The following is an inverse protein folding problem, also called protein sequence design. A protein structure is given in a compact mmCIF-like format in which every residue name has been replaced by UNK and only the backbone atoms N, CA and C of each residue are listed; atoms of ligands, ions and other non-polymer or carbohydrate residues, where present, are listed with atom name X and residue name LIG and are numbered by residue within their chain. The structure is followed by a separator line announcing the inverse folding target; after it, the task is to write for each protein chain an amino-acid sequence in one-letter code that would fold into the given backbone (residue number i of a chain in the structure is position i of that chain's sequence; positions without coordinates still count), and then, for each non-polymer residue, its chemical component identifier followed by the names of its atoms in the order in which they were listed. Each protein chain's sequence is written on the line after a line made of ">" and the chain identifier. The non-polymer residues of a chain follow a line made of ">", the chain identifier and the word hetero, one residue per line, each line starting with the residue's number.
data_IF_824480233915
#
_entry.id   IF_824480233915
#
_cell.length_a   1.000
_cell.length_b   1.000
_cell.length_c   1.000
_cell.angle_alpha   90.00
_cell.angle_beta   90.00
_cell.angle_gamma   90.00
#
_symmetry.space_group_name_H-M   'P 1'
#
loop_
_entity.id
_entity.type
_entity.pdbx_description
1 polymer ?
#
# COMPACT_ATOMS: atom_id res chain seq x y z
N UNK A 1 -51.92 17.49 -26.96
CA UNK A 1 -51.29 18.05 -25.95
C UNK A 1 -50.01 17.62 -25.53
N UNK A 2 -48.45 17.61 -25.77
CA UNK A 2 -47.57 17.01 -25.55
C UNK A 2 -46.84 17.77 -23.91
N UNK A 3 -46.71 16.73 -23.01
CA UNK A 3 -45.75 17.29 -21.64
C UNK A 3 -44.30 16.86 -22.16
N UNK A 4 -43.59 17.55 -22.10
CA UNK A 4 -42.15 17.76 -21.98
C UNK A 4 -41.75 17.59 -20.53
N UNK A 5 -41.63 16.79 -19.88
CA UNK A 5 -40.76 16.65 -18.43
C UNK A 5 -39.30 16.52 -18.54
N UNK A 6 -39.07 18.09 -18.17
CA UNK A 6 -37.60 18.16 -17.67
C UNK A 6 -37.01 17.65 -16.33
N UNK A 7 -36.32 16.99 -16.51
CA UNK A 7 -35.37 16.32 -15.57
C UNK A 7 -34.51 17.36 -14.91
N UNK A 8 -34.64 17.96 -13.77
CA UNK A 8 -33.58 19.31 -13.56
C UNK A 8 -32.70 18.40 -12.62
N UNK A 9 -31.48 18.28 -13.49
CA UNK A 9 -30.23 17.72 -12.62
C UNK A 9 -30.11 18.49 -11.49
N UNK A 10 -30.34 18.23 -10.11
CA UNK A 10 -29.87 19.26 -8.88
C UNK A 10 -28.08 19.00 -8.79
N UNK A 11 -27.67 19.88 -8.87
CA UNK A 11 -26.07 19.38 -8.25
C UNK A 11 -26.05 19.73 -7.17
N UNK A 12 -25.69 17.95 -6.62
CA UNK A 12 -25.54 18.45 -4.72
C UNK A 12 -23.52 18.75 -4.62
N UNK A 13 -23.65 19.88 -4.14
CA UNK A 13 -22.26 20.60 -3.70
C UNK A 13 -21.45 19.55 -2.95
N UNK A 14 -20.50 18.97 -3.12
CA UNK A 14 -19.01 17.79 -2.47
C UNK A 14 -18.25 18.90 -1.84
N UNK A 15 -18.16 18.73 -0.43
CA UNK A 15 -17.65 18.97 0.27
C UNK A 15 -15.81 19.22 -0.20
N UNK A 16 -15.14 20.30 -0.53
CA UNK A 16 -14.31 20.91 -0.99
C UNK A 16 -13.00 20.53 0.80
N UNK A 17 -12.54 19.65 0.84
CA UNK A 17 -11.36 19.43 1.54
C UNK A 17 -10.05 19.55 0.72
N UNK A 18 -9.82 20.38 0.91
CA UNK A 18 -8.74 21.21 0.25
C UNK A 18 -7.58 20.66 1.31
N UNK A 19 -7.27 19.74 1.49
CA UNK A 19 -5.60 19.01 1.83
C UNK A 19 -4.68 19.34 1.82
N UNK A 20 -3.66 19.99 2.39
CA UNK A 20 -2.70 20.61 1.44
C UNK A 20 -1.62 19.78 1.25
N UNK A 21 -1.40 19.33 -0.08
CA UNK A 21 -0.06 18.80 -0.45
C UNK A 21 0.94 19.08 0.17
N UNK A 22 1.49 20.15 0.72
CA UNK A 22 2.68 20.81 1.21
C UNK A 22 2.57 20.25 2.83
N UNK A 23 1.54 19.59 3.24
CA UNK A 23 1.89 19.30 4.52
C UNK A 23 1.95 17.92 4.97
N UNK A 24 1.73 17.01 3.87
CA UNK A 24 2.46 15.66 3.66
C UNK A 24 4.10 15.70 3.28
N UNK A 25 4.35 16.77 2.30
CA UNK A 25 5.51 16.97 2.04
C UNK A 25 6.63 16.90 2.58
N UNK A 26 6.24 18.14 4.05
CA UNK A 26 6.74 18.75 4.81
C UNK A 26 7.09 17.31 6.06
N UNK A 27 5.91 16.64 6.31
CA UNK A 27 5.83 15.07 6.76
C UNK A 27 7.25 13.87 6.48
N UNK A 28 7.06 14.16 4.98
CA UNK A 28 7.85 13.37 4.31
C UNK A 28 9.26 13.68 4.75
N UNK A 29 9.74 15.43 4.42
CA UNK A 29 11.30 15.59 4.81
C UNK A 29 11.31 15.27 6.28
N UNK A 30 10.96 15.77 6.81
CA UNK A 30 11.12 15.79 8.36
C UNK A 30 11.33 14.06 8.70
N UNK A 31 11.11 13.14 8.10
CA UNK A 31 11.25 11.93 8.51
C UNK A 31 12.31 11.14 7.82
N UNK A 32 12.89 11.87 6.68
CA UNK A 32 13.75 11.59 6.41
C UNK A 32 15.25 12.18 7.07
N UNK A 33 15.42 13.11 7.18
CA UNK A 33 16.00 14.21 7.90
C UNK A 33 16.23 13.30 9.62
N UNK A 34 15.14 13.11 9.99
CA UNK A 34 14.75 12.07 11.60
C UNK A 34 15.75 11.13 11.17
N UNK A 35 15.77 10.35 10.42
CA UNK A 35 16.58 8.90 10.19
C UNK A 35 17.84 8.92 9.48
N UNK A 36 18.80 10.21 9.39
CA UNK A 36 19.81 10.17 9.10
C UNK A 36 20.75 10.02 10.57
N UNK A 37 20.88 9.35 10.93
CA UNK A 37 21.82 8.92 12.26
C UNK A 37 23.13 9.15 11.20
N UNK A 38 24.69 9.94 12.00
CA UNK A 38 25.69 10.56 11.27
C UNK A 38 26.53 9.43 11.39
N UNK A 39 27.08 8.87 9.70
CA UNK A 39 28.21 8.12 9.61
C UNK A 39 29.07 8.35 10.55
N UNK A 40 29.32 7.22 10.59
CA UNK A 40 30.66 7.29 11.80
C UNK A 40 31.57 7.13 10.51
N UNK A 41 32.74 7.98 10.16
CA UNK A 41 33.96 7.84 9.13
C UNK A 41 34.38 6.44 9.48
N UNK A 42 34.52 5.73 8.63
CA UNK A 42 35.71 3.93 9.03
C UNK A 42 36.51 4.83 8.44
N UNK A 43 37.71 5.12 8.81
CA UNK A 43 38.82 4.84 8.20
C UNK A 43 40.11 3.27 7.93
N UNK A 44 39.28 3.14 6.86
CA UNK A 44 39.95 1.79 6.59
C UNK A 44 41.71 1.91 5.59
N UNK A 45 42.41 1.56 6.60
CA UNK A 45 44.50 1.35 6.38
C UNK A 45 43.88 0.02 6.08
N UNK A 46 44.38 -0.25 4.44
CA UNK A 46 44.39 -1.78 4.32
C UNK A 46 45.93 -2.09 4.83
N UNK A 47 45.81 -3.43 5.47
CA UNK A 47 47.37 -4.63 4.52
C UNK A 47 46.57 -5.67 4.21
N UNK A 48 47.44 -6.33 2.92
CA UNK A 48 46.64 -7.51 2.44
C UNK A 48 46.44 -9.12 2.96
N UNK A 49 45.67 -9.71 2.39
CA UNK A 49 45.67 -11.17 3.70
C UNK A 49 46.51 -12.39 2.44
N UNK A 50 47.67 -13.07 3.31
CA UNK A 50 48.11 -13.94 3.25
C UNK A 50 47.14 -15.14 2.90
N UNK A 51 47.76 -15.88 2.20
CA UNK A 51 46.91 -17.49 1.67
C UNK A 51 47.17 -18.52 3.15
N UNK A 52 45.82 -19.25 3.14
CA UNK A 52 46.06 -20.40 2.96
C UNK A 52 44.91 -21.31 3.19
N UNK A 53 45.17 -22.04 2.21
CA UNK A 53 44.08 -23.45 1.68
C UNK A 53 43.73 -24.57 3.20
N UNK A 54 42.55 -24.53 3.04
CA UNK A 54 42.47 -26.15 3.79
C UNK A 54 40.85 -26.51 3.30
N UNK A 55 40.97 -27.66 2.34
CA UNK A 55 39.81 -28.35 1.41
C UNK A 55 38.85 -28.37 2.73
N UNK A 56 37.70 -28.63 2.59
CA UNK A 56 36.81 -29.57 3.16
C UNK A 56 35.13 -29.74 2.15
N UNK A 57 35.06 -30.81 1.67
CA UNK A 57 33.70 -31.14 0.90
C UNK A 57 32.95 -31.48 1.98
N UNK A 58 31.69 -31.30 1.76
CA UNK A 58 29.95 -31.41 2.94
C UNK A 58 29.02 -31.04 1.91
N UNK A 59 28.28 -31.79 1.37
CA UNK A 59 26.67 -31.90 1.31
C UNK A 59 26.11 -30.90 0.95
N UNK A 60 25.45 -30.99 -0.23
CA UNK A 60 23.87 -30.53 -0.91
C UNK A 60 22.93 -31.05 0.17
N UNK A 61 22.18 -29.40 0.52
CA UNK A 61 21.26 -30.27 1.34
C UNK A 61 19.98 -29.10 0.28
N UNK A 62 18.74 -29.48 -0.40
CA UNK A 62 17.97 -28.99 -0.13
C UNK A 62 16.77 -28.70 0.68
N UNK A 63 16.51 -27.15 0.87
CA UNK A 63 15.76 -26.79 2.14
C UNK A 63 15.66 -25.38 2.59
N UNK A 64 14.60 -25.11 1.73
CA UNK A 64 13.75 -23.80 2.56
C UNK A 64 14.70 -22.33 2.43
N UNK A 65 14.37 -21.57 1.22
CA UNK A 65 14.83 -20.04 1.35
C UNK A 65 13.17 -19.72 1.99
N UNK A 66 13.06 -19.69 3.13
CA UNK A 66 12.30 -18.82 3.81
C UNK A 66 13.39 -17.81 3.82
N UNK A 67 13.30 -16.51 2.83
CA UNK A 67 13.67 -15.30 3.15
C UNK A 67 12.76 -14.14 4.35
N UNK A 68 13.76 -14.93 5.84
CA UNK A 68 13.62 -14.32 6.89
C UNK A 68 13.93 -12.95 6.24
N UNK A 69 13.43 -11.93 5.77
CA UNK A 69 13.57 -10.33 5.50
C UNK A 69 13.91 -10.06 7.68
N UNK A 70 15.16 -9.90 7.94
CA UNK A 70 15.68 -9.15 8.83
C UNK A 70 15.07 -8.00 9.23
N UNK A 71 14.49 -7.45 10.00
CA UNK A 71 13.69 -6.09 10.26
C UNK A 71 14.61 -4.99 9.46
N UNK A 72 15.79 -5.15 9.57
CA UNK A 72 16.55 -3.80 8.54
C UNK A 72 16.02 -4.05 7.10
N UNK A 73 15.92 -5.36 6.74
CA UNK A 73 15.67 -5.49 4.91
C UNK A 73 14.49 -5.28 5.01
N UNK A 74 13.15 -5.33 6.26
CA UNK A 74 12.02 -4.93 5.57
C UNK A 74 11.93 -3.32 5.76
N UNK A 75 12.34 -2.71 6.75
CA UNK A 75 12.62 -1.22 6.44
C UNK A 75 13.11 -0.10 5.48
N UNK A 76 14.08 -1.61 4.86
CA UNK A 76 14.75 -0.60 3.52
C UNK A 76 13.73 -0.84 2.48
N UNK A 77 12.98 -1.97 2.24
CA UNK A 77 12.17 -2.41 1.75
C UNK A 77 10.89 -1.42 1.21
N UNK A 78 10.58 -0.69 2.77
CA UNK A 78 9.65 0.22 3.51
C UNK A 78 9.93 1.37 2.43
N UNK A 79 11.03 1.89 2.86
CA UNK A 79 11.78 3.11 2.61
C UNK A 79 11.66 3.28 0.73
N UNK A 80 12.05 2.20 0.29
CA UNK A 80 12.14 1.63 -1.73
C UNK A 80 10.51 1.72 -1.80
N UNK A 81 9.50 1.16 -1.38
CA UNK A 81 8.13 1.82 -1.79
C UNK A 81 7.63 3.44 -1.77
N UNK A 82 8.47 3.59 -0.46
CA UNK A 82 8.21 5.23 0.07
C UNK A 82 8.39 5.91 -1.34
N UNK A 83 10.03 5.51 -1.47
CA UNK A 83 10.61 6.64 -2.73
C UNK A 83 9.44 6.17 -4.17
N UNK A 84 9.58 5.12 -4.49
CA UNK A 84 8.67 5.34 -5.76
C UNK A 84 7.26 5.97 -5.98
N UNK A 85 6.58 5.61 -4.83
CA UNK A 85 5.14 6.21 -4.37
C UNK A 85 5.28 7.57 -4.53
N UNK A 86 6.40 8.41 -4.21
CA UNK A 86 6.15 9.85 -4.18
C UNK A 86 6.56 9.96 -5.27
N UNK A 87 7.34 9.26 -6.36
CA UNK A 87 7.66 9.61 -7.64
C UNK A 87 6.07 9.17 -8.76
N UNK A 88 5.54 8.46 -8.30
CA UNK A 88 4.67 8.12 -8.83
C UNK A 88 3.13 9.20 -8.92
N UNK A 89 3.16 9.77 -7.61
CA UNK A 89 2.56 10.73 -7.12
C UNK A 89 2.61 12.12 -7.99
N UNK A 90 3.98 12.15 -8.33
CA UNK A 90 3.91 13.58 -9.40
C UNK A 90 2.95 13.48 -10.53
N UNK A 91 3.01 11.89 -11.34
CA UNK A 91 2.66 11.53 -12.54
C UNK A 91 1.12 11.50 -12.50
N UNK A 92 0.51 11.27 -11.22
CA UNK A 92 -0.97 11.32 -10.75
C UNK A 92 -1.66 12.55 -11.04
N UNK A 93 -2.41 13.22 -11.97
CA UNK A 93 -2.82 13.91 -12.33
C UNK A 93 -4.21 14.40 -11.08
N UNK A 94 -4.63 13.14 -10.01
CA UNK A 94 -5.71 13.83 -9.47
C UNK A 94 -4.92 13.86 -8.01
N UNK A 95 -6.23 14.45 -7.45
CA UNK A 95 -6.45 14.46 -6.18
C UNK A 95 -5.89 13.59 -5.05
N UNK A 96 -5.21 13.48 -4.14
CA UNK A 96 -5.03 12.34 -3.04
C UNK A 96 -5.73 11.64 -2.44
N UNK A 97 -6.35 10.51 -2.60
CA UNK A 97 -7.06 9.58 -2.62
C UNK A 97 -7.13 8.99 -1.25
N UNK A 98 -8.33 9.06 -0.11
CA UNK A 98 -9.05 8.63 1.01
C UNK A 98 -7.98 7.61 1.10
N UNK A 99 -7.72 6.23 0.51
CA UNK A 99 -6.70 5.25 0.58
C UNK A 99 -5.35 5.55 0.89
N UNK A 100 -4.79 6.75 -0.50
CA UNK A 100 -3.54 6.64 -0.29
C UNK A 100 -2.90 7.61 1.23
N UNK A 101 -3.40 8.58 1.78
CA UNK A 101 -3.77 8.81 3.70
C UNK A 101 -3.90 7.61 4.44
N UNK A 102 -4.88 7.11 4.52
CA UNK A 102 -5.21 6.47 5.27
C UNK A 102 -3.93 5.23 5.03
N UNK A 103 -3.34 4.71 4.38
CA UNK A 103 -2.07 3.44 3.90
C UNK A 103 -0.67 3.75 4.09
N UNK A 104 -0.50 5.48 4.08
CA UNK A 104 0.12 6.17 4.23
C UNK A 104 0.31 6.33 5.82
N UNK A 105 -0.40 6.77 6.53
CA UNK A 105 -0.32 6.68 8.11
C UNK A 105 -0.53 5.84 8.96
N UNK A 106 -1.01 4.57 8.16
CA UNK A 106 -0.92 2.86 8.46
C UNK A 106 0.59 2.43 8.59
N UNK A 107 0.85 2.92 7.33
CA UNK A 107 2.75 2.55 7.04
C UNK A 107 3.55 3.08 8.21
N UNK A 108 3.27 4.50 8.51
CA UNK A 108 4.03 5.17 9.27
C UNK A 108 4.16 5.12 10.70
N UNK A 109 2.73 4.27 11.26
CA UNK A 109 2.34 3.73 12.52
C UNK A 109 3.11 2.60 12.79
N UNK A 110 2.88 1.76 11.76
CA UNK A 110 3.77 0.35 11.47
C UNK A 110 5.20 0.29 11.71
N UNK A 111 6.21 1.67 10.85
CA UNK A 111 7.44 1.87 10.96
C UNK A 111 7.51 2.25 12.82
N UNK A 112 7.07 3.41 13.02
CA UNK A 112 7.14 4.02 14.93
C UNK A 112 6.82 2.97 15.68
N UNK A 113 6.25 1.75 15.85
CA UNK A 113 6.09 0.65 16.28
C UNK A 113 7.25 -0.63 16.37
N UNK A 114 7.83 -0.86 15.50
CA UNK A 114 9.05 -1.45 14.93
C UNK A 114 8.37 -2.91 13.76
N UNK A 115 6.80 -1.96 13.06
CA UNK A 115 6.20 -3.40 12.51
C UNK A 115 6.94 -3.02 10.94
N UNK A 116 8.26 -3.45 10.54
CA UNK A 116 8.84 -2.99 9.33
C UNK A 116 8.13 -3.99 8.18
N UNK A 117 7.99 -5.08 8.76
CA UNK A 117 7.48 -6.00 7.69
C UNK A 117 5.53 -5.30 7.12
N UNK A 118 5.37 -5.07 8.13
CA UNK A 118 3.56 -4.67 7.69
C UNK A 118 3.76 -3.11 7.03
N UNK A 119 4.70 -2.53 7.58
CA UNK A 119 4.54 -0.90 6.93
C UNK A 119 5.20 -1.33 5.40
N UNK A 120 6.21 -1.88 5.09
CA UNK A 120 6.50 -2.68 3.53
C UNK A 120 5.63 -3.25 2.45
N UNK A 121 4.82 -3.98 3.50
CA UNK A 121 3.63 -4.80 2.42
C UNK A 121 2.52 -3.36 2.23
N UNK A 122 1.93 -2.60 3.28
CA UNK A 122 1.19 -1.29 3.29
C UNK A 122 1.53 -0.58 2.03
N UNK A 123 2.74 0.11 1.92
CA UNK A 123 3.07 0.75 0.86
C UNK A 123 3.61 0.00 -0.14
N UNK A 124 3.75 -1.39 -0.27
CA UNK A 124 3.68 -2.00 -1.24
C UNK A 124 2.42 -2.15 -2.33
N UNK A 125 1.20 -2.39 -1.06
CA UNK A 125 -0.16 -1.97 -1.68
C UNK A 125 -0.86 -0.85 -2.30
N UNK A 126 0.04 0.17 -1.95
CA UNK A 126 -0.31 1.71 -2.42
C UNK A 126 0.60 1.50 -3.48
N UNK A 127 1.81 1.53 -4.04
CA UNK A 127 2.53 1.29 -5.22
C UNK A 127 1.67 0.61 -6.45
N UNK A 128 1.20 -0.57 -6.08
CA UNK A 128 0.27 -1.17 -6.65
C UNK A 128 -0.68 -0.14 -7.32
N UNK A 129 -1.77 0.26 -6.36
CA UNK A 129 -2.80 1.07 -6.14
C UNK A 129 -2.45 2.02 -7.06
N UNK A 130 -1.41 2.41 -7.02
CA UNK A 130 -0.79 3.73 -7.91
C UNK A 130 -0.70 3.42 -9.23
N UNK A 131 -0.20 2.18 -9.69
CA UNK A 131 -0.10 1.61 -10.61
C UNK A 131 -1.29 1.08 -11.59
N UNK A 132 -1.89 0.82 -10.88
CA UNK A 132 -3.17 0.95 -11.43
C UNK A 132 -4.34 2.07 -12.16
N UNK A 133 -3.64 3.28 -11.06
CA UNK A 133 -5.11 4.22 -11.65
C UNK A 133 -4.09 4.79 -12.69
N UNK A 134 -3.07 4.65 -12.91
CA UNK A 134 -1.97 4.68 -14.23
C UNK A 134 -2.55 4.07 -15.50
N UNK A 135 -2.35 2.93 -14.77
CA UNK A 135 -3.27 1.96 -16.34
C UNK A 135 -4.45 2.17 -16.90
N UNK A 136 -5.19 2.86 -16.08
CA UNK A 136 -6.42 2.92 -16.05
C UNK A 136 -6.73 4.16 -17.12
N UNK A 137 -5.83 4.94 -16.80
CA UNK A 137 -5.46 6.43 -18.37
C UNK A 137 -5.32 5.78 -19.98
N UNK A 138 -4.64 4.39 -19.59
CA UNK A 138 -4.32 4.15 -20.88
C UNK A 138 -5.55 3.22 -21.58
N UNK A 139 -6.43 4.34 -22.45
CA UNK A 139 -7.31 4.14 -23.09
C UNK A 139 -7.21 3.12 -24.17
N UNK A 140 -7.22 1.64 -24.48
CA UNK A 140 -6.90 1.14 -25.89
C UNK A 140 -7.21 -0.41 -25.05
N UNK A 141 -8.64 -1.32 -25.75
CA UNK A 141 -8.04 -2.82 -25.65
C UNK A 141 -6.91 -3.49 -26.27
N UNK A 142 -5.70 -3.43 -25.67
CA UNK A 142 -4.58 -3.69 -26.04
C UNK A 142 -5.03 -5.60 -26.72
N UNK A 143 -4.58 -5.69 -28.06
CA UNK A 143 -5.16 -7.28 -28.05
C UNK A 143 -3.95 -8.16 -27.90
N UNK A 144 -4.46 -8.83 -27.29
CA UNK A 144 -3.47 -9.52 -26.45
C UNK A 144 -3.80 -11.04 -26.92
N UNK A 145 -2.50 -12.24 -27.31
CA UNK A 145 -2.66 -13.11 -27.87
C UNK A 145 -3.15 -14.04 -26.84
N UNK A 146 -3.95 -15.39 -27.43
CA UNK A 146 -4.51 -16.14 -26.66
C UNK A 146 -3.62 -16.79 -25.62
N UNK A 147 -2.61 -17.17 -25.66
CA UNK A 147 -1.44 -17.73 -24.95
C UNK A 147 -1.12 -16.60 -23.95
N UNK A 148 -1.14 -15.44 -24.26
CA UNK A 148 -0.80 -14.40 -22.80
C UNK A 148 -2.12 -14.18 -22.07
N UNK A 149 -3.22 -14.24 -22.42
CA UNK A 149 -4.69 -14.33 -22.22
C UNK A 149 -4.77 -15.50 -21.25
N UNK A 150 -4.05 -16.71 -21.25
CA UNK A 150 -3.86 -17.53 -20.44
C UNK A 150 -3.33 -17.38 -19.18
N UNK A 151 -2.13 -17.22 -19.59
CA UNK A 151 -1.35 -16.62 -18.75
C UNK A 151 -1.62 -15.38 -17.58
N UNK A 152 -2.10 -15.06 -18.20
CA UNK A 152 -2.50 -13.52 -17.49
C UNK A 152 -3.87 -14.45 -16.40
N UNK A 153 -4.87 -14.96 -16.76
CA UNK A 153 -5.75 -15.64 -16.24
C UNK A 153 -5.46 -16.49 -14.86
N UNK A 154 -4.18 -17.27 -15.30
CA UNK A 154 -3.68 -18.16 -13.77
C UNK A 154 -2.93 -17.19 -13.03
N UNK A 155 -2.69 -15.77 -13.68
CA UNK A 155 -1.67 -15.34 -12.45
C UNK A 155 -2.62 -14.67 -11.36
N UNK A 156 -3.78 -13.91 -12.28
CA UNK A 156 -4.94 -12.96 -11.75
C UNK A 156 -5.83 -14.39 -10.87
N UNK A 157 -5.89 -14.82 -11.05
CA UNK A 157 -6.87 -16.25 -10.24
C UNK A 157 -5.88 -16.60 -9.05
N UNK A 158 -4.33 -16.89 -9.32
CA UNK A 158 -3.89 -17.45 -8.16
C UNK A 158 -3.37 -16.17 -7.30
N UNK A 159 -3.42 -14.64 -7.80
CA UNK A 159 -3.26 -13.93 -6.80
C UNK A 159 -4.90 -13.65 -5.77
N UNK A 160 -5.88 -13.35 -6.86
CA UNK A 160 -7.16 -13.49 -6.17
C UNK A 160 -6.83 -14.11 -5.07
N UNK A 161 -6.56 -15.86 -5.84
CA UNK A 161 -6.88 -16.87 -4.58
C UNK A 161 -6.26 -16.90 -3.43
N UNK A 162 -5.13 -16.30 -3.59
CA UNK A 162 -3.95 -15.82 -2.14
C UNK A 162 -4.64 -14.97 -1.59
N UNK A 163 -4.82 -13.59 -1.99
CA UNK A 163 -5.44 -12.87 -0.97
C UNK A 163 -6.84 -13.24 -0.41
N UNK A 164 -7.56 -14.03 -1.02
CA UNK A 164 -8.82 -14.60 0.42
C UNK A 164 -8.36 -15.60 1.03
N UNK A 165 -7.81 -16.40 0.79
CA UNK A 165 -7.05 -17.70 1.66
C UNK A 165 -6.50 -16.82 2.87
N UNK A 166 -5.21 -15.70 2.76
CA UNK A 166 -5.18 -14.96 3.52
C UNK A 166 -5.96 -13.88 4.36
N UNK A 167 -6.76 -13.48 3.78
CA UNK A 167 -8.65 -12.29 4.11
C UNK A 167 -9.12 -12.72 5.44
N UNK A 168 -9.07 -14.52 5.97
CA UNK A 168 -9.96 -15.39 6.63
C UNK A 168 -10.75 -14.22 7.50
N UNK A 169 -11.77 -14.10 7.85
CA UNK A 169 -12.63 -13.26 8.53
C UNK A 169 -12.76 -13.42 10.00
N UNK A 170 -12.02 -13.26 10.74
CA UNK A 170 -12.01 -13.39 11.99
C UNK A 170 -12.15 -12.16 12.99
N UNK A 171 -12.19 -10.87 12.74
CA UNK A 171 -12.75 -9.84 13.88
C UNK A 171 -13.58 -8.82 12.23
N UNK A 172 -14.75 -8.88 12.42
CA UNK A 172 -16.32 -7.86 11.78
C UNK A 172 -15.99 -6.71 12.12
N UNK A 173 -14.63 -5.88 12.37
CA UNK A 173 -15.08 -4.52 12.43
C UNK A 173 -14.31 -3.90 10.79
N UNK A 174 -15.45 -2.85 10.33
CA UNK A 174 -15.43 -2.39 9.59
C UNK A 174 -13.91 -1.37 9.68
N UNK A 175 -12.63 -1.82 9.70
CA UNK A 175 -11.38 -1.09 9.29
C UNK A 175 -10.95 -0.23 7.90
N UNK A 176 -10.69 0.41 7.72
CA UNK A 176 -9.96 1.24 6.87
C UNK A 176 -9.61 0.20 5.70
N UNK A 177 -8.39 -0.15 6.76
CA UNK A 177 -7.78 -1.38 5.40
C UNK A 177 -8.90 -2.79 4.90
N UNK A 178 -10.13 -2.81 5.25
CA UNK A 178 -10.92 -3.77 5.01
C UNK A 178 -11.51 -3.14 3.59
N UNK A 179 -11.93 -1.61 3.50
CA UNK A 179 -13.01 -0.80 2.54
C UNK A 179 -11.54 -0.74 1.70
N UNK A 180 -10.38 -0.79 2.21
CA UNK A 180 -9.39 -0.83 0.60
C UNK A 180 -9.41 -2.09 0.15
N UNK A 181 -9.19 -2.84 0.67
CA UNK A 181 -9.17 -4.32 0.56
C UNK A 181 -10.32 -4.91 -0.83
N UNK A 182 -11.27 -4.76 0.01
CA UNK A 182 -12.88 -5.07 -0.91
C UNK A 182 -12.75 -4.45 -2.03
N UNK A 183 -12.67 -3.30 -2.13
CA UNK A 183 -12.29 -2.07 -3.31
C UNK A 183 -11.41 -2.25 -3.82
N UNK A 184 -10.03 -2.76 -3.76
CA UNK A 184 -9.12 -3.39 -4.77
C UNK A 184 -9.66 -4.79 -5.16
N UNK A 185 -10.29 -5.17 -4.39
CA UNK A 185 -10.62 -6.84 -4.96
C UNK A 185 -11.59 -6.67 -5.62
N UNK A 186 -12.52 -6.06 -5.68
CA UNK A 186 -13.74 -5.49 -7.04
C UNK A 186 -13.36 -4.78 -8.30
N UNK A 187 -12.27 -4.11 -7.62
CA UNK A 187 -11.80 -3.38 -8.84
C UNK A 187 -10.74 -4.47 -10.11
N UNK A 188 -10.35 -5.23 -9.43
CA UNK A 188 -9.89 -6.35 -9.76
C UNK A 188 -10.31 -6.97 -10.79
N UNK A 189 -11.52 -7.11 -10.35
CA UNK A 189 -12.71 -8.45 -11.18
C UNK A 189 -13.00 -7.21 -12.10
N UNK A 190 -13.79 -6.19 -11.59
CA UNK A 190 -14.17 -5.27 -12.72
C UNK A 190 -13.61 -5.12 -13.77
N UNK A 191 -11.96 -4.64 -13.69
CA UNK A 191 -11.00 -4.46 -15.01
C UNK A 191 -10.63 -5.52 -15.77
N UNK A 192 -10.56 -7.13 -15.14
CA UNK A 192 -10.13 -8.00 -15.66
C UNK A 192 -11.47 -8.27 -16.51
N UNK A 193 -12.79 -8.34 -16.24
CA UNK A 193 -13.84 -8.25 -16.69
C UNK A 193 -14.06 -7.34 -18.36
N UNK A 194 -13.70 -6.39 -17.97
CA UNK A 194 -13.46 -4.83 -18.83
C UNK A 194 -12.16 -5.42 -19.93
N UNK A 195 -11.66 -6.31 -19.82
CA UNK A 195 -10.22 -6.61 -20.50
C UNK A 195 -9.17 -5.74 -20.14
N UNK A 196 -9.05 -5.27 -19.24
CA UNK A 196 -8.21 -4.12 -19.04
C UNK A 196 -6.74 -4.87 -17.88
N UNK A 197 -6.32 -5.95 -18.57
CA UNK A 197 -5.53 -6.64 -17.73
C UNK A 197 -4.66 -6.35 -16.89
N UNK A 198 -3.72 -5.44 -17.33
CA UNK A 198 -2.47 -4.90 -16.31
C UNK A 198 -3.28 -3.88 -15.45
N UNK A 199 -3.91 -3.50 -15.56
CA UNK A 199 -4.79 -2.75 -14.12
C UNK A 199 -5.39 -3.93 -13.32
N UNK A 200 -6.07 -4.84 -14.05
CA UNK A 200 -6.90 -5.75 -12.88
C UNK A 200 -5.57 -6.90 -12.07
N UNK A 201 -4.59 -6.77 -12.28
CA UNK A 201 -3.35 -7.64 -11.75
C UNK A 201 -2.85 -6.33 -10.92
N UNK A 202 -2.39 -5.18 -11.14
CA UNK A 202 -2.19 -4.19 -10.02
C UNK A 202 -3.17 -4.23 -9.03
N UNK A 203 -4.42 -4.02 -8.72
CA UNK A 203 -5.47 -4.66 -8.57
C UNK A 203 -5.35 -6.21 -7.35
N UNK A 204 -5.37 -6.81 -7.90
CA UNK A 204 -5.02 -8.35 -7.56
C UNK A 204 -3.71 -7.95 -6.55
N UNK A 205 -2.42 -7.51 -7.14
CA UNK A 205 -1.52 -7.58 -6.29
C UNK A 205 -1.75 -6.81 -4.60
N UNK A 206 -2.14 -5.29 -5.33
CA UNK A 206 -2.62 -4.76 -4.23
C UNK A 206 -3.40 -5.57 -3.33
N UNK A 207 -4.40 -5.92 -3.75
CA UNK A 207 -5.56 -7.47 -2.02
C UNK A 207 -4.90 -7.77 -1.59
N UNK A 208 -3.56 -8.97 -2.35
CA UNK A 208 -3.07 -9.67 -1.92
C UNK A 208 -1.77 -8.73 -0.95
N UNK A 209 -1.28 -8.22 -1.11
CA UNK A 209 -0.03 -7.19 -0.15
C UNK A 209 -1.24 -6.60 1.10
N UNK A 210 -2.47 -6.47 1.23
CA UNK A 210 -3.21 -6.08 2.01
C UNK A 210 -3.42 -7.40 2.95
N UNK A 211 -3.92 -8.22 2.40
CA UNK A 211 -3.75 -9.68 2.89
C UNK A 211 -3.21 -9.93 3.78
N UNK A 212 -1.29 -10.21 3.24
CA UNK A 212 -0.24 -10.37 3.96
C UNK A 212 -0.35 -9.41 5.53
N UNK A 213 -0.72 -8.08 4.99
CA UNK A 213 -0.77 -7.47 6.31
C UNK A 213 -2.17 -7.87 7.33
N UNK A 214 -2.50 -8.25 6.63
CA UNK A 214 -4.18 -8.35 7.84
C UNK A 214 -3.62 -9.88 8.74
N UNK A 215 -3.05 -11.30 7.74
CA UNK A 215 -2.75 -12.11 8.50
C UNK A 215 -1.82 -12.69 9.48
N UNK A 216 -0.64 -11.09 9.35
CA UNK A 216 0.07 -11.28 10.28
C UNK A 216 -0.29 -10.27 11.79
N UNK A 217 -1.29 -9.71 11.95
CA UNK A 217 -2.30 -9.25 12.91
C UNK A 217 -1.42 -8.12 13.60
N UNK A 218 -0.17 -8.12 13.50
CA UNK A 218 0.52 -7.23 14.06
C UNK A 218 -0.24 -5.78 14.33
N UNK A 219 -1.28 -5.35 13.14
CA UNK A 219 -2.15 -4.19 13.15
C UNK A 219 -2.89 -4.29 13.85
N UNK A 220 -3.28 -5.01 14.98
CA UNK A 220 -4.08 -4.76 15.85
C UNK A 220 -3.78 -3.54 16.63
N UNK A 221 -4.56 -2.53 15.62
CA UNK A 221 -4.72 -1.04 16.06
C UNK A 221 -5.13 -0.71 16.95
N UNK A 222 -4.14 -0.21 18.26
CA UNK A 222 -3.96 -0.70 19.91
C UNK A 222 -5.35 -0.06 20.20
N UNK A 223 -6.28 -0.23 20.86
CA UNK A 223 -7.65 0.26 21.47
C UNK A 223 -7.20 1.08 22.64
N UNK A 224 -6.92 2.43 21.96
CA UNK A 224 -5.94 3.48 22.57
C UNK A 224 -6.16 4.90 22.27
N UNK A 225 -7.88 5.03 21.72
CA UNK A 225 -8.55 5.97 21.63
C UNK A 225 -8.52 6.69 22.87
N UNK A 226 -7.92 7.24 23.67
CA UNK A 226 -8.42 7.82 24.93
C UNK A 226 -9.86 8.95 24.09
N UNK A 227 -10.95 8.52 25.18
CA UNK A 227 -12.36 9.14 24.69
C UNK A 227 -11.84 11.07 24.27
N UNK A 228 -11.86 11.39 23.16
CA UNK A 228 -12.00 13.04 22.71
C UNK A 228 -13.59 13.19 23.24
N UNK A 229 -13.25 13.35 24.62
CA UNK A 229 -14.36 14.34 25.46
C UNK A 229 -14.67 15.66 24.44
N UNK A 230 -14.75 15.60 23.79
CA UNK A 230 -15.90 17.00 22.66
C UNK A 230 -16.62 17.34 24.43
N UNK A 231 -15.82 18.70 25.09
CA UNK A 231 -16.74 19.19 25.72
C UNK A 231 -17.49 20.10 24.89
N UNK A 232 -18.66 19.66 25.00
CA UNK A 232 -19.83 20.60 25.07
C UNK A 232 -19.43 21.86 25.45
N UNK A 233 -19.62 22.80 24.44
CA UNK A 233 -19.88 24.20 24.96
C UNK A 233 -20.94 24.69 25.50
N UNK A 234 -21.02 24.98 26.59
CA UNK A 234 -21.62 25.42 27.92
C UNK A 234 -21.71 27.04 26.99
N UNK A 235 -22.95 27.31 26.37
CA UNK A 235 -23.88 28.14 25.92
C UNK A 235 -23.70 28.74 27.75
N UNK A 236 -22.82 30.13 27.79
CA UNK A 236 -23.82 31.24 28.83
C UNK A 236 -24.75 31.81 28.83
N UNK A 237 -26.00 31.13 29.06
CA UNK A 237 -27.24 31.84 29.11
C UNK A 237 -27.10 33.26 30.16
N UNK A 238 -27.81 34.07 29.77
CA UNK A 238 -27.77 35.24 30.12
C UNK A 238 -28.52 35.10 31.45
N UNK A 239 -27.93 36.26 32.57
CA UNK A 239 -29.07 36.41 33.86
C UNK A 239 -29.95 38.40 32.99
#
# INVERSE_FOLDING_TARGET
>A
MLFLGGCSFRQVGGPTWLLDQSSLSAQWADLVASNSSPKKERTTLMPPPKKAAAKKAGKKTPGHHHEKHGPASDLRRAYEHMGRIAVLRQSLKSSVTDAVVELTTLAQRSIKDGHSKDAADLLRALEHLSFAVLAGGVSGAVRVSAELKASITEQFDELTRRADEHWKEEEEHSNPLTAIYESSRNSAASAFKARVYHQALEFARAAEALAHVKQRGALKLGRGHKNLQLKSAVVPGKL
#
